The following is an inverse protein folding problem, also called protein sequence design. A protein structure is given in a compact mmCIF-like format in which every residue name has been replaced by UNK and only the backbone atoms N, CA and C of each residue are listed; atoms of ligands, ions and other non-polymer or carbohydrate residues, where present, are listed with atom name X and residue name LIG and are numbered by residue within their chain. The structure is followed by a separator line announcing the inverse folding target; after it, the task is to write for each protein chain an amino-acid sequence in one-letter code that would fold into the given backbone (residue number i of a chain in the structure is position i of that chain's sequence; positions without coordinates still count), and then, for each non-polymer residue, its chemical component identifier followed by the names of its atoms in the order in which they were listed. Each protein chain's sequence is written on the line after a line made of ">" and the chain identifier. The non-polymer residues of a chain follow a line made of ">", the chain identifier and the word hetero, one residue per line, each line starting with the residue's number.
data_IF_915756297805
#
_entry.id   IF_915756297805
#
_cell.length_a   1.000
_cell.length_b   1.000
_cell.length_c   1.000
_cell.angle_alpha   90.00
_cell.angle_beta   90.00
_cell.angle_gamma   90.00
#
_symmetry.space_group_name_H-M   'P 1'
#
loop_
_entity.id
_entity.type
_entity.pdbx_description
1 polymer ?
#
# COMPACT_ATOMS: atom_id res chain seq x y z
N UNK A 1 -18.78 -56.93 -26.76
CA UNK A 1 -17.92 -56.97 -25.32
C UNK A 1 -17.92 -55.20 -25.05
N UNK A 2 -18.32 -54.70 -23.97
CA UNK A 2 -18.94 -53.66 -23.64
C UNK A 2 -17.20 -53.03 -23.48
N UNK A 3 -16.64 -51.81 -23.77
CA UNK A 3 -15.45 -50.83 -23.66
C UNK A 3 -15.99 -49.88 -22.55
N UNK A 4 -15.92 -50.01 -21.23
CA UNK A 4 -15.55 -48.77 -20.43
C UNK A 4 -14.97 -48.13 -20.61
N UNK A 5 -14.99 -46.62 -21.34
CA UNK A 5 -14.20 -45.54 -21.26
C UNK A 5 -14.33 -45.31 -19.88
N UNK A 6 -13.22 -45.13 -19.13
CA UNK A 6 -13.29 -44.08 -17.79
C UNK A 6 -13.25 -42.42 -18.13
N UNK A 7 -13.63 -41.40 -17.74
CA UNK A 7 -13.90 -40.59 -17.98
C UNK A 7 -12.86 -40.06 -16.68
N UNK A 8 -11.66 -39.44 -16.77
CA UNK A 8 -11.25 -38.87 -15.77
C UNK A 8 -11.97 -37.58 -15.73
N UNK A 9 -12.66 -37.40 -14.51
CA UNK A 9 -13.30 -35.88 -14.42
C UNK A 9 -11.98 -35.24 -13.68
N UNK A 10 -11.15 -34.79 -14.87
CA UNK A 10 -10.35 -33.32 -13.60
C UNK A 10 -11.10 -32.34 -13.46
N UNK A 11 -11.21 -32.41 -11.88
CA UNK A 11 -12.12 -31.03 -10.76
C UNK A 11 -10.63 -30.59 -10.86
N UNK A 12 -11.17 -29.50 -11.67
CA UNK A 12 -9.97 -28.02 -11.89
C UNK A 12 -10.80 -27.40 -10.89
N UNK A 13 -10.33 -26.95 -9.85
CA UNK A 13 -10.75 -26.74 -8.33
C UNK A 13 -10.54 -25.00 -8.53
N UNK A 14 -11.71 -24.25 -8.70
CA UNK A 14 -11.98 -22.97 -9.09
C UNK A 14 -11.41 -22.43 -7.88
N UNK A 15 -10.41 -21.72 -8.41
CA UNK A 15 -9.44 -20.68 -7.54
C UNK A 15 -9.86 -19.07 -7.89
N UNK A 16 -10.78 -18.95 -6.50
CA UNK A 16 -11.30 -17.59 -6.51
C UNK A 16 -10.66 -16.57 -5.87
N UNK A 17 -10.18 -15.52 -6.42
CA UNK A 17 -9.26 -14.32 -5.64
C UNK A 17 -10.47 -13.52 -5.18
N UNK A 18 -10.19 -13.02 -4.03
CA UNK A 18 -11.36 -11.53 -3.30
C UNK A 18 -10.35 -10.89 -3.77
N UNK A 19 -11.49 -9.55 -3.51
CA UNK A 19 -11.16 -8.33 -3.55
C UNK A 19 -10.86 -7.50 -2.25
N UNK A 20 -10.08 -7.31 -1.66
CA UNK A 20 -9.50 -6.78 -0.79
C UNK A 20 -8.92 -5.64 -0.51
N UNK A 21 -8.94 -4.64 0.15
CA UNK A 21 -8.59 -2.77 0.03
C UNK A 21 -8.57 -2.44 1.63
N UNK A 22 -7.91 -1.10 1.71
CA UNK A 22 -7.59 -0.33 2.95
C UNK A 22 -7.81 1.33 2.49
N UNK A 23 -8.16 1.68 3.60
CA UNK A 23 -8.50 3.29 3.38
C UNK A 23 -7.44 3.53 4.52
N UNK A 24 -6.59 4.72 3.53
CA UNK A 24 -5.75 5.24 4.84
C UNK A 24 -5.77 7.07 4.62
N UNK A 25 -5.43 7.63 5.98
CA UNK A 25 -5.47 9.15 5.39
C UNK A 25 -4.52 9.33 6.67
N UNK A 26 -3.78 10.51 6.47
CA UNK A 26 -2.91 11.02 7.28
C UNK A 26 -2.33 12.69 7.21
N UNK A 27 -1.52 13.38 8.04
CA UNK A 27 -0.93 14.78 7.62
C UNK A 27 0.74 14.42 7.69
N UNK A 28 1.18 15.14 6.71
CA UNK A 28 2.68 14.88 6.85
C UNK A 28 3.26 16.01 7.21
N UNK A 29 4.56 16.45 7.84
CA UNK A 29 5.02 17.87 8.83
C UNK A 29 6.62 16.98 8.47
N UNK A 30 7.45 18.68 8.26
CA UNK A 30 8.99 19.03 8.17
C UNK A 30 9.05 20.12 8.59
N UNK A 31 9.79 19.47 9.94
CA UNK A 31 10.44 20.42 11.12
C UNK A 31 8.93 21.63 11.33
N UNK A 32 7.82 20.91 11.76
CA UNK A 32 6.45 21.30 12.76
C UNK A 32 5.96 22.17 11.29
N UNK A 33 6.07 22.16 10.09
CA UNK A 33 5.55 22.57 8.72
C UNK A 33 4.71 21.64 8.51
N UNK A 34 3.41 21.66 7.96
CA UNK A 34 2.31 21.07 6.89
C UNK A 34 3.91 20.92 4.88
N UNK A 35 3.57 19.79 4.76
CA UNK A 35 4.45 19.53 3.57
C UNK A 35 3.40 19.06 2.41
N UNK A 36 3.78 19.76 0.98
CA UNK A 36 2.54 19.29 -0.29
C UNK A 36 3.25 18.67 -0.86
N UNK A 37 2.66 18.18 -1.81
CA UNK A 37 3.00 17.01 -2.79
C UNK A 37 4.41 16.27 -2.16
N UNK A 38 4.18 15.68 -1.45
CA UNK A 38 4.79 14.71 -0.94
C UNK A 38 4.03 13.05 -1.26
N UNK A 39 4.65 12.48 -2.13
CA UNK A 39 4.72 11.13 -2.69
C UNK A 39 4.09 9.99 -1.95
N UNK A 40 2.81 9.54 -1.35
CA UNK A 40 2.04 8.33 -0.51
C UNK A 40 1.95 7.36 -1.82
N UNK A 41 1.92 5.79 -1.38
CA UNK A 41 1.75 4.68 -2.45
C UNK A 41 0.94 3.76 -1.23
N UNK A 42 1.08 3.36 -1.78
CA UNK A 42 -0.37 2.02 -0.95
C UNK A 42 -0.25 0.73 -1.59
N UNK A 43 0.66 -0.09 -0.98
CA UNK A 43 1.15 -1.23 -1.24
C UNK A 43 0.13 -2.52 -1.06
N UNK A 44 -0.06 -4.09 -1.24
CA UNK A 44 0.05 -5.10 -0.88
C UNK A 44 1.20 -5.93 -0.96
N UNK A 45 2.19 -6.35 0.37
CA UNK A 45 2.97 -7.05 0.55
C UNK A 45 3.11 -8.42 -0.18
N UNK A 46 3.92 -8.67 -1.03
CA UNK A 46 3.78 -10.22 -1.87
C UNK A 46 4.97 -10.83 -1.72
N UNK A 47 5.13 -12.15 -0.92
CA UNK A 47 6.16 -13.04 -0.86
C UNK A 47 6.58 -13.88 -2.01
N UNK A 48 5.81 -14.40 -3.03
CA UNK A 48 6.52 -14.35 -3.99
C UNK A 48 6.51 -14.22 -5.16
N UNK A 49 6.23 -12.81 -5.49
CA UNK A 49 6.16 -12.11 -6.70
C UNK A 49 5.98 -10.76 -6.48
N UNK A 50 5.89 -9.31 -7.02
CA UNK A 50 6.43 -8.05 -7.06
C UNK A 50 5.08 -7.39 -6.22
N UNK A 51 5.04 -6.67 -4.83
CA UNK A 51 4.22 -5.87 -4.23
C UNK A 51 3.51 -5.14 -5.29
N UNK A 52 2.06 -5.57 -4.71
CA UNK A 52 0.78 -5.22 -5.65
C UNK A 52 0.37 -3.05 -5.43
N UNK A 53 0.99 -2.49 -6.98
CA UNK A 53 0.33 -0.87 -5.98
C UNK A 53 -1.26 -1.19 -6.21
N UNK A 54 -1.77 -0.77 -5.16
CA UNK A 54 -3.46 -0.32 -4.70
C UNK A 54 -3.57 0.48 -5.14
N UNK A 55 -3.02 1.68 -4.56
CA UNK A 55 -3.09 3.30 -4.67
C UNK A 55 -2.13 3.88 -4.67
N UNK A 56 -1.84 5.10 -5.64
CA UNK A 56 -1.23 6.45 -5.07
C UNK A 56 -1.30 7.54 -5.20
N UNK A 57 -0.97 8.84 -4.89
CA UNK A 57 -1.27 10.11 -4.16
C UNK A 57 -0.24 11.27 -3.67
N UNK A 58 -0.63 12.09 -3.67
CA UNK A 58 0.24 13.30 -3.02
C UNK A 58 -0.42 14.22 -1.97
N UNK A 59 0.15 14.45 -0.66
CA UNK A 59 -0.25 15.48 0.50
C UNK A 59 -0.97 16.70 -0.77
N UNK A 60 -1.67 17.03 0.19
CA UNK A 60 -2.75 18.39 -0.37
C UNK A 60 -1.94 19.43 0.01
N UNK A 61 -2.14 20.67 -0.03
CA UNK A 61 -1.55 21.83 0.36
C UNK A 61 -1.52 21.85 2.09
N UNK A 62 -2.40 21.16 3.10
CA UNK A 62 -2.21 21.63 4.57
C UNK A 62 -1.54 20.03 4.73
N UNK A 63 -0.42 19.37 3.87
CA UNK A 63 0.11 18.15 4.55
C UNK A 63 -0.92 16.72 4.39
N UNK A 64 -1.63 17.03 4.39
CA UNK A 64 -3.25 15.89 4.37
C UNK A 64 -3.22 14.92 3.11
N UNK A 65 -2.95 13.88 2.89
CA UNK A 65 -3.63 12.40 1.75
C UNK A 65 -4.36 11.39 2.48
N UNK A 66 -5.21 11.01 1.64
CA UNK A 66 -6.09 10.25 1.75
C UNK A 66 -5.87 8.84 0.63
N UNK A 67 -5.48 7.98 0.61
CA UNK A 67 -5.79 6.57 -0.37
C UNK A 67 -7.00 5.88 0.47
N UNK A 68 -7.45 5.02 -0.93
CA UNK A 68 -8.14 4.18 -0.96
C UNK A 68 -7.81 2.77 -2.09
N UNK A 69 -7.27 1.97 -1.87
CA UNK A 69 -7.27 1.04 -3.26
C UNK A 69 -7.46 -0.26 -2.74
N UNK A 70 -7.62 -1.09 -3.79
CA UNK A 70 -7.93 -2.51 -4.14
C UNK A 70 -6.88 -3.12 -4.73
N UNK A 71 -7.16 -5.09 -4.16
CA UNK A 71 -6.36 -5.66 -5.04
C UNK A 71 -6.97 -6.90 -5.05
N UNK A 72 -6.81 -8.14 -5.67
CA UNK A 72 -7.01 -9.30 -5.52
C UNK A 72 -6.65 -10.55 -5.58
N UNK A 73 -6.88 -10.82 -3.95
CA UNK A 73 -6.18 -11.72 -3.62
C UNK A 73 -6.51 -12.91 -3.04
N UNK A 74 -5.70 -14.42 -3.04
CA UNK A 74 -6.40 -15.28 -2.45
C UNK A 74 -5.98 -15.50 -1.08
N UNK A 75 -5.41 -14.39 -0.62
CA UNK A 75 -4.65 -14.39 1.01
C UNK A 75 -5.16 -13.59 1.44
N UNK A 76 -5.17 -13.04 3.01
CA UNK A 76 -5.38 -11.43 2.99
C UNK A 76 -4.21 -11.05 2.97
N UNK A 77 -4.89 -9.43 1.89
CA UNK A 77 -3.32 -8.46 2.05
C UNK A 77 -2.56 -8.08 3.35
N UNK A 78 -1.52 -7.56 3.15
CA UNK A 78 -0.50 -7.12 4.34
C UNK A 78 -0.27 -5.48 3.66
N UNK A 79 -1.15 -4.68 3.91
CA UNK A 79 -1.22 -3.99 3.57
C UNK A 79 0.38 -2.74 3.94
N UNK A 80 0.67 -2.03 3.20
CA UNK A 80 1.97 -1.01 3.38
C UNK A 80 2.01 0.63 3.06
N UNK A 81 1.68 1.48 3.45
CA UNK A 81 1.98 2.70 3.24
C UNK A 81 3.34 3.10 2.90
N UNK A 82 3.69 3.91 1.87
CA UNK A 82 5.19 4.53 1.80
C UNK A 82 4.70 5.85 1.55
N UNK A 83 5.91 6.49 2.08
CA UNK A 83 5.60 7.52 2.00
C UNK A 83 7.30 8.39 1.52
N UNK A 84 7.15 8.74 0.23
CA UNK A 84 8.79 9.60 -0.62
C UNK A 84 8.75 10.97 -0.07
N UNK A 85 9.54 11.40 0.08
CA UNK A 85 9.93 12.66 0.97
C UNK A 85 11.09 13.56 0.61
N UNK A 86 11.67 14.82 0.88
CA UNK A 86 12.59 15.41 0.51
C UNK A 86 13.02 16.04 1.82
N UNK A 87 11.96 15.95 2.98
CA UNK A 87 12.38 16.33 4.47
C UNK A 87 13.83 16.30 4.55
N UNK A 88 14.42 17.35 4.84
CA UNK A 88 16.16 17.49 5.57
C UNK A 88 17.09 16.89 4.07
N UNK A 89 16.36 16.74 2.74
CA UNK A 89 16.72 15.86 1.81
C UNK A 89 16.93 16.56 0.49
N UNK A 90 16.11 17.99 0.33
CA UNK A 90 16.71 18.87 -0.78
C UNK A 90 17.51 18.82 -1.51
N UNK A 91 18.01 18.64 -2.65
CA UNK A 91 18.98 18.82 -3.64
C UNK A 91 19.69 17.48 -4.05
N UNK A 92 18.71 16.09 -3.44
CA UNK A 92 19.40 15.09 -3.27
C UNK A 92 18.97 14.26 -4.67
N UNK A 93 19.55 13.40 -5.44
CA UNK A 93 19.13 13.18 -6.97
C UNK A 93 18.05 11.73 -6.03
N UNK A 94 17.90 11.41 -4.80
CA UNK A 94 16.74 10.18 -4.20
C UNK A 94 15.99 10.79 -3.03
N UNK A 95 15.13 10.13 -2.80
CA UNK A 95 14.00 10.42 -2.11
C UNK A 95 14.64 9.90 -0.97
N UNK A 96 14.38 10.26 0.85
CA UNK A 96 13.81 9.65 1.88
C UNK A 96 12.62 8.64 1.19
N UNK A 97 12.52 7.23 2.07
CA UNK A 97 11.08 6.70 2.16
C UNK A 97 11.05 5.84 3.41
N UNK A 98 9.78 5.86 3.69
CA UNK A 98 9.59 5.34 4.89
C UNK A 98 8.29 4.70 4.60
N UNK A 99 8.48 3.34 5.39
CA UNK A 99 7.27 2.51 5.10
C UNK A 99 6.28 2.25 6.77
N UNK A 100 4.88 2.20 6.66
CA UNK A 100 4.33 2.17 8.13
C UNK A 100 2.87 0.95 7.08
N UNK A 101 2.99 -0.33 8.18
CA UNK A 101 2.22 -1.42 7.67
C UNK A 101 1.05 -0.40 8.13
N UNK A 102 -0.12 -1.08 7.47
CA UNK A 102 -1.41 -0.60 8.02
C UNK A 102 -2.27 -1.64 8.92
N UNK A 103 -2.65 -1.35 10.17
CA UNK A 103 -3.71 -2.87 10.77
C UNK A 103 -4.45 -3.46 9.88
N UNK A 104 -4.48 -4.98 10.00
CA UNK A 104 -5.34 -5.91 9.25
C UNK A 104 -6.98 -5.70 9.59
N UNK A 105 -6.95 -5.29 10.87
CA UNK A 105 -8.36 -4.88 11.06
C UNK A 105 -9.13 -4.02 10.68
N UNK A 106 -8.07 -2.96 9.52
CA UNK A 106 -8.79 -1.62 8.75
C UNK A 106 -8.91 -2.56 7.06
N UNK A 107 -8.55 -3.29 6.99
CA UNK A 107 -8.76 -4.53 5.41
C UNK A 107 -10.52 -4.42 5.14
N UNK A 108 -10.52 -4.27 4.61
CA UNK A 108 -12.21 -4.47 3.51
C UNK A 108 -12.43 -5.20 2.64
N UNK A 109 -13.39 -5.60 2.27
CA UNK A 109 -13.74 -6.27 0.93
C UNK A 109 -14.38 -5.29 0.01
N UNK A 110 -14.28 -5.60 -1.29
CA UNK A 110 -15.12 -4.38 -1.78
C UNK A 110 -16.51 -3.99 -1.84
N UNK A 111 -16.56 -2.89 -2.30
CA UNK A 111 -18.52 -2.53 -2.03
C UNK A 111 -19.18 -2.35 -0.67
N UNK A 112 -18.35 -2.40 0.61
CA UNK A 112 -18.92 -2.90 1.80
C UNK A 112 -18.24 -1.51 2.54
N UNK A 113 -18.89 -1.11 3.43
CA UNK A 113 -18.91 0.28 4.44
C UNK A 113 -17.44 -0.37 5.31
N UNK A 114 -16.61 0.45 5.35
CA UNK A 114 -14.82 0.25 6.03
C UNK A 114 -14.59 1.53 6.56
N UNK A 115 -13.91 1.33 7.76
CA UNK A 115 -13.10 2.33 8.44
C UNK A 115 -12.05 2.91 7.71
N UNK A 116 -11.77 4.08 8.17
CA UNK A 116 -10.13 4.62 7.67
C UNK A 116 -9.31 4.56 8.64
N UNK A 117 -7.92 3.62 8.48
CA UNK A 117 -6.88 3.96 9.31
C UNK A 117 -6.38 5.37 8.98
N UNK A 118 -6.48 6.30 10.30
CA UNK A 118 -5.72 7.43 10.80
C UNK A 118 -4.17 7.17 11.15
N UNK A 119 -3.62 7.52 10.39
CA UNK A 119 -2.10 7.65 10.89
C UNK A 119 -2.19 8.61 11.81
N UNK A 120 -2.70 10.29 11.80
CA UNK A 120 -2.54 11.30 12.34
C UNK A 120 -1.73 12.13 11.64
N UNK A 121 -0.70 12.62 12.50
CA UNK A 121 0.24 13.71 11.83
C UNK A 121 1.82 12.86 11.99
N UNK A 122 2.53 12.78 11.10
CA UNK A 122 3.46 12.52 10.81
C UNK A 122 4.97 13.37 10.82
N UNK A 123 5.70 13.28 11.89
CA UNK A 123 6.83 14.63 11.41
C UNK A 123 8.35 13.55 10.49
N UNK A 124 8.60 14.50 9.44
CA UNK A 124 9.42 14.11 8.96
C UNK A 124 10.67 14.39 9.48
N UNK A 125 10.82 15.25 9.63
CA UNK A 125 12.78 15.82 10.31
C UNK A 125 13.12 14.54 11.10
N UNK A 126 13.19 14.00 11.97
CA UNK A 126 13.36 13.03 12.72
C UNK A 126 14.10 11.84 11.50
N UNK A 127 15.47 11.00 11.90
CA UNK A 127 15.45 9.57 11.40
C UNK A 127 14.25 8.47 12.10
N UNK A 128 14.10 7.52 11.18
CA UNK A 128 13.67 6.49 11.42
C UNK A 128 14.23 5.08 11.14
N UNK A 129 14.10 4.11 11.83
CA UNK A 129 14.81 2.77 12.21
C UNK A 129 15.03 1.96 10.61
N UNK A 130 13.96 2.16 10.06
CA UNK A 130 13.91 1.45 8.70
C UNK A 130 14.12 2.10 7.26
N UNK A 131 14.43 4.02 7.58
CA UNK A 131 14.54 4.71 6.22
C UNK A 131 14.91 3.82 5.37
N UNK A 132 14.92 3.92 4.04
CA UNK A 132 15.56 3.85 2.98
C UNK A 132 15.69 5.10 2.15
N UNK A 133 16.20 4.44 1.08
CA UNK A 133 16.42 5.65 -0.48
C UNK A 133 15.49 5.61 -1.77
N UNK A 134 14.98 5.85 -2.03
CA UNK A 134 14.01 5.92 -3.36
C UNK A 134 14.67 6.84 -4.54
N UNK A 135 15.00 6.26 -5.56
CA UNK A 135 15.45 7.01 -6.87
C UNK A 135 14.52 7.08 -7.83
N UNK A 136 14.62 7.68 -8.81
CA UNK A 136 13.35 7.86 -10.08
C UNK A 136 12.76 6.18 -10.98
N UNK A 137 13.05 5.28 -10.10
CA UNK A 137 12.61 3.96 -10.89
C UNK A 137 12.02 3.74 -9.77
N UNK A 138 11.69 3.66 -8.47
CA UNK A 138 11.27 3.36 -7.13
C UNK A 138 9.90 4.37 -6.68
N UNK A 139 10.33 5.24 -7.23
CA UNK A 139 9.13 6.94 -6.87
C UNK A 139 8.38 6.79 -7.89
#
# INVERSE_FOLDING_TARGET
>A
MIKLTLISLAIVGLVVCKEQGVAVRGQLTCRGNSIPSVQVKLFDLDTLDADDLMAEGHTGPSGVFYLNGTTFELTSIEPELRIYHDCNNAGKPCKRKIRRRVPEQFIYSEGTKHDVYNLGTLELAGPFENEQTACENEV
#
